data_IF_643609363187
#
_entry.id   IF_643609363187
#
_cell.length_a   1.000
_cell.length_b   1.000
_cell.length_c   1.000
_cell.angle_alpha   90.00
_cell.angle_beta   90.00
_cell.angle_gamma   90.00
#
_symmetry.space_group_name_H-M   'P 1'
#
loop_
_entity.id
_entity.type
_entity.pdbx_description
1 polymer ?
#
# COMPACT_ATOMS: atom_id res chain seq x y z
N UNK A 1 45.00 -4.86 1.52
CA UNK A 1 44.81 -3.32 1.11
C UNK A 1 43.52 -3.76 0.32
N UNK A 2 42.33 -4.48 0.32
CA UNK A 2 41.15 -4.21 0.12
C UNK A 2 40.35 -3.51 1.45
N UNK A 3 40.69 -4.25 2.54
CA UNK A 3 40.16 -3.69 3.97
C UNK A 3 40.31 -2.43 4.09
N UNK A 4 41.17 -2.11 3.91
CA UNK A 4 41.89 -0.51 4.24
C UNK A 4 40.86 0.26 3.57
N UNK A 5 40.42 0.12 2.35
CA UNK A 5 39.49 0.46 1.62
C UNK A 5 37.95 0.54 1.81
N UNK A 6 37.58 -1.03 2.74
CA UNK A 6 36.59 -0.90 3.42
C UNK A 6 36.25 0.02 4.43
N UNK A 7 37.31 0.38 5.39
CA UNK A 7 37.54 0.95 6.57
C UNK A 7 37.10 2.39 6.29
N UNK A 8 37.95 2.63 5.13
CA UNK A 8 37.75 4.29 4.53
C UNK A 8 35.88 4.65 4.47
N UNK A 9 35.58 3.77 3.76
CA UNK A 9 34.21 3.77 3.69
C UNK A 9 33.09 3.91 4.39
N UNK A 10 33.32 3.11 6.04
CA UNK A 10 32.49 3.47 6.86
C UNK A 10 32.38 4.66 7.69
N UNK A 11 33.50 5.09 7.60
CA UNK A 11 34.64 6.77 8.49
C UNK A 11 33.45 7.64 7.28
N UNK A 12 33.11 7.49 6.48
CA UNK A 12 32.66 9.18 5.68
C UNK A 12 31.16 8.64 5.70
N UNK A 13 30.12 7.62 6.06
CA UNK A 13 28.88 7.55 6.64
C UNK A 13 28.33 8.22 8.03
N UNK A 14 29.49 8.57 8.90
CA UNK A 14 28.90 8.88 10.66
C UNK A 14 29.17 10.69 10.42
N UNK A 15 29.11 11.50 9.25
CA UNK A 15 28.75 12.58 9.80
C UNK A 15 28.36 13.59 8.99
N UNK A 16 26.59 13.33 9.68
CA UNK A 16 25.98 14.53 9.30
C UNK A 16 24.88 14.18 10.27
N UNK A 17 25.14 14.62 11.57
CA UNK A 17 24.25 15.02 12.50
C UNK A 17 24.09 15.93 13.17
N UNK A 18 24.58 17.49 12.78
CA UNK A 18 24.63 18.14 13.30
C UNK A 18 23.73 19.83 13.36
N UNK A 19 22.55 18.92 13.49
CA UNK A 19 21.71 20.14 13.46
C UNK A 19 21.78 20.92 14.92
N UNK A 20 21.93 22.34 14.51
CA UNK A 20 22.29 23.31 15.32
C UNK A 20 20.93 23.25 16.10
N UNK A 21 20.54 23.02 17.20
CA UNK A 21 19.62 23.60 18.14
C UNK A 21 19.07 25.03 18.46
N UNK A 22 18.23 25.40 17.88
CA UNK A 22 18.32 27.12 18.24
C UNK A 22 17.80 27.36 19.51
N UNK A 23 18.72 28.31 20.07
CA UNK A 23 19.22 28.84 21.54
C UNK A 23 17.73 30.07 21.53
N UNK A 24 16.74 30.14 22.50
CA UNK A 24 16.48 30.81 22.53
C UNK A 24 16.99 32.39 23.23
N UNK A 25 17.13 33.47 22.86
CA UNK A 25 17.20 34.59 23.61
C UNK A 25 15.88 35.14 24.27
N UNK A 26 15.46 34.56 25.51
CA UNK A 26 14.42 35.34 26.37
C UNK A 26 15.27 36.31 27.41
N UNK A 27 15.33 37.77 26.82
CA UNK A 27 15.46 38.83 27.63
C UNK A 27 14.46 40.01 27.54
N UNK A 28 13.93 39.90 28.19
CA UNK A 28 13.14 41.47 29.11
C UNK A 28 12.99 42.45 28.59
N UNK A 29 11.41 42.49 28.02
CA UNK A 29 10.42 44.23 28.46
C UNK A 29 10.01 43.71 29.21
N UNK A 30 9.70 44.71 30.18
CA UNK A 30 8.98 45.26 31.36
C UNK A 30 7.23 44.92 31.40
N UNK A 31 7.18 44.53 32.54
CA UNK A 31 5.99 44.30 32.86
C UNK A 31 4.90 45.73 33.21
N UNK A 32 3.40 44.76 33.02
CA UNK A 32 2.51 45.78 33.34
C UNK A 32 1.68 46.70 31.96
N UNK A 33 0.11 46.85 32.15
CA UNK A 33 -1.03 45.68 32.83
C UNK A 33 -1.77 45.50 31.76
N UNK A 34 -2.60 44.69 32.45
CA UNK A 34 -3.89 43.50 31.39
C UNK A 34 -4.76 44.81 30.99
N UNK A 35 -5.45 44.45 29.74
CA UNK A 35 -7.04 44.01 29.59
C UNK A 35 -7.42 42.82 29.02
N UNK A 36 -8.39 42.23 29.15
CA UNK A 36 -9.20 41.24 28.59
C UNK A 36 -8.45 40.22 27.51
N UNK A 37 -8.34 39.33 27.33
CA UNK A 37 -7.59 38.53 25.32
C UNK A 37 -9.27 38.43 24.96
N UNK A 38 -9.73 39.31 24.21
CA UNK A 38 -10.19 38.93 23.40
C UNK A 38 -9.89 37.24 22.56
N UNK A 39 -10.77 36.46 22.42
CA UNK A 39 -10.35 35.09 21.74
C UNK A 39 -9.51 35.46 20.38
N UNK A 40 -8.36 35.08 20.25
CA UNK A 40 -7.28 35.03 19.25
C UNK A 40 -8.10 34.42 18.09
N UNK A 41 -8.62 35.24 17.02
CA UNK A 41 -9.61 34.90 15.65
C UNK A 41 -8.06 33.61 15.08
N UNK A 42 -7.99 32.54 15.02
CA UNK A 42 -7.69 31.49 14.05
C UNK A 42 -7.41 32.00 13.13
N UNK A 43 -6.30 32.85 12.72
CA UNK A 43 -5.88 33.47 11.10
C UNK A 43 -5.81 32.55 10.33
N UNK A 44 -7.00 32.59 9.18
CA UNK A 44 -6.88 31.44 8.28
C UNK A 44 -5.67 31.00 7.51
N UNK A 45 -4.91 29.96 7.81
CA UNK A 45 -3.94 29.56 6.90
C UNK A 45 -3.95 30.11 5.82
N UNK A 46 -2.73 30.34 4.40
CA UNK A 46 -3.49 31.08 3.58
C UNK A 46 -3.59 29.94 2.24
N UNK A 47 -5.18 30.01 2.35
CA UNK A 47 -5.35 28.95 0.89
C UNK A 47 -4.52 29.37 -0.21
N UNK A 48 -3.49 28.26 -0.89
CA UNK A 48 -2.74 28.35 -1.81
C UNK A 48 -3.38 27.71 -2.99
N UNK A 49 -3.74 29.19 -3.65
CA UNK A 49 -5.05 29.26 -5.05
C UNK A 49 -3.82 29.29 -6.07
N UNK A 50 -3.92 28.20 -6.06
CA UNK A 50 -3.05 28.27 -7.89
C UNK A 50 -3.82 28.52 -8.80
N UNK A 51 -3.44 29.50 -9.65
CA UNK A 51 -3.88 29.91 -10.55
C UNK A 51 -4.02 28.58 -11.70
N UNK A 52 -4.79 28.00 -12.19
CA UNK A 52 -4.62 26.39 -13.45
C UNK A 52 -5.25 27.02 -13.87
N UNK A 53 -4.98 26.88 -15.15
CA UNK A 53 -5.22 27.16 -16.51
C UNK A 53 -4.96 25.88 -17.40
N UNK A 54 -6.15 25.66 -18.08
CA UNK A 54 -5.80 24.76 -19.22
C UNK A 54 -5.16 25.18 -20.53
N UNK A 55 -4.11 25.66 -20.43
CA UNK A 55 -3.25 25.84 -21.40
C UNK A 55 -1.33 25.75 -21.72
N UNK A 56 -0.84 25.69 -22.33
CA UNK A 56 0.55 25.36 -22.27
C UNK A 56 1.78 26.86 -22.07
N UNK A 57 0.68 28.08 -21.13
CA UNK A 57 1.86 28.91 -20.78
C UNK A 57 2.65 27.92 -19.63
N UNK A 58 4.17 28.83 -19.59
CA UNK A 58 4.54 28.68 -18.75
C UNK A 58 4.40 28.33 -17.48
N UNK A 59 3.59 29.90 -17.21
CA UNK A 59 3.28 30.05 -15.56
C UNK A 59 1.82 28.92 -15.44
N UNK A 60 0.98 28.57 -16.33
CA UNK A 60 0.30 27.34 -16.37
C UNK A 60 0.85 26.08 -15.69
N UNK A 61 1.87 25.82 -16.76
CA UNK A 61 2.81 24.24 -16.73
C UNK A 61 3.36 24.55 -15.41
N UNK A 62 3.82 25.41 -14.87
CA UNK A 62 4.26 25.82 -13.57
C UNK A 62 3.38 25.29 -12.42
N UNK A 63 2.44 25.97 -12.36
CA UNK A 63 0.53 25.88 -11.23
C UNK A 63 0.66 24.60 -11.68
N UNK A 64 0.76 23.64 -12.51
CA UNK A 64 0.20 22.81 -12.62
C UNK A 64 1.19 21.26 -11.80
N UNK A 65 2.57 21.24 -11.88
CA UNK A 65 3.56 21.07 -11.06
C UNK A 65 3.48 21.39 -9.73
N UNK A 66 3.22 22.82 -9.64
CA UNK A 66 2.63 22.54 -7.80
C UNK A 66 1.97 21.92 -7.41
N UNK A 67 0.28 22.48 -8.13
CA UNK A 67 -0.85 21.50 -7.34
C UNK A 67 -0.45 19.96 -7.27
N UNK A 68 -0.02 19.09 -8.60
CA UNK A 68 0.80 18.07 -8.69
C UNK A 68 1.06 17.58 -6.95
N UNK A 69 2.52 18.25 -6.79
CA UNK A 69 2.83 18.54 -5.96
C UNK A 69 2.53 18.53 -4.61
N UNK A 70 1.43 19.12 -4.13
CA UNK A 70 0.66 19.59 -3.13
C UNK A 70 -0.57 18.47 -3.01
N UNK A 71 -0.93 18.05 -3.99
CA UNK A 71 -1.89 16.68 -3.84
C UNK A 71 -1.24 15.56 -3.80
N UNK A 72 0.07 15.58 -3.89
CA UNK A 72 0.82 14.18 -3.85
C UNK A 72 0.54 14.48 -2.36
N UNK A 73 1.17 15.45 -1.66
CA UNK A 73 1.51 15.66 -0.42
C UNK A 73 0.33 15.21 0.90
N UNK A 74 -0.84 16.09 0.77
CA UNK A 74 -2.06 16.05 1.02
C UNK A 74 -3.47 16.26 0.06
N UNK A 75 -3.63 15.37 -0.25
CA UNK A 75 -5.13 15.62 -1.17
C UNK A 75 -6.04 16.26 -0.43
N UNK A 76 -6.40 15.84 0.74
CA UNK A 76 -7.62 15.78 1.69
C UNK A 76 -8.35 17.09 1.25
N UNK A 77 -7.59 18.70 1.39
CA UNK A 77 -7.98 19.81 1.41
C UNK A 77 -8.72 20.22 0.13
N UNK A 78 -7.75 19.60 -1.12
CA UNK A 78 -8.21 20.00 -2.55
C UNK A 78 -9.56 18.44 -2.25
N UNK A 79 -9.59 17.45 -2.17
CA UNK A 79 -10.57 16.71 -1.97
C UNK A 79 -12.24 17.75 -1.64
N UNK A 80 -11.85 17.93 -0.48
CA UNK A 80 -12.92 18.70 0.50
C UNK A 80 -13.36 20.14 -1.07
N UNK A 81 -12.81 20.86 -1.28
CA UNK A 81 -12.93 21.91 -2.24
C UNK A 81 -13.33 21.84 -2.97
N UNK A 82 -12.97 20.32 -3.72
CA UNK A 82 -13.99 20.09 -5.42
C UNK A 82 -15.51 19.41 -4.34
N UNK A 83 -15.11 18.67 -3.90
CA UNK A 83 -16.25 18.44 -3.46
C UNK A 83 -17.82 19.56 -3.08
N UNK A 84 -17.16 20.58 -2.79
CA UNK A 84 -18.08 21.88 -1.95
C UNK A 84 -18.09 22.24 -3.08
N UNK A 85 -18.09 22.22 -4.45
CA UNK A 85 -18.32 22.44 -6.08
C UNK A 85 -19.74 22.54 -6.32
N UNK A 86 -20.31 23.65 -6.69
CA UNK A 86 -22.18 23.08 -6.95
C UNK A 86 -22.32 22.30 -8.62
N UNK A 87 -20.96 22.64 -9.61
CA UNK A 87 -20.85 22.11 -10.71
C UNK A 87 -19.12 22.05 -11.09
N UNK A 88 -18.39 20.63 -11.59
CA UNK A 88 -17.55 20.20 -12.05
C UNK A 88 -17.50 21.08 -13.48
N UNK A 89 -17.09 22.14 -13.73
CA UNK A 89 -16.22 22.65 -15.08
C UNK A 89 -15.07 21.66 -15.91
N UNK A 90 -14.50 21.82 -17.00
CA UNK A 90 -13.60 21.69 -17.07
C UNK A 90 -12.54 21.07 -16.23
N UNK A 91 -11.83 22.02 -15.48
CA UNK A 91 -10.66 22.32 -14.71
C UNK A 91 -11.08 21.42 -13.49
N UNK A 92 -12.26 21.54 -13.03
CA UNK A 92 -12.46 20.98 -11.82
C UNK A 92 -12.75 19.68 -11.92
N UNK A 93 -12.93 18.78 -13.22
CA UNK A 93 -13.50 17.57 -13.75
C UNK A 93 -11.95 17.05 -13.86
N UNK A 94 -10.61 17.77 -13.92
CA UNK A 94 -9.38 17.31 -14.55
C UNK A 94 -8.63 17.22 -13.08
N UNK A 95 -9.01 18.18 -12.24
CA UNK A 95 -8.43 18.21 -10.88
C UNK A 95 -8.71 16.97 -10.27
N UNK A 96 -10.16 16.70 -10.06
CA UNK A 96 -10.31 15.82 -9.84
C UNK A 96 -10.55 14.38 -10.33
N UNK A 97 -10.11 14.45 -11.66
CA UNK A 97 -9.79 12.72 -11.83
C UNK A 97 -8.26 12.70 -11.79
N UNK A 98 -7.51 13.61 -11.58
CA UNK A 98 -5.88 13.18 -10.62
C UNK A 98 -6.12 12.94 -9.58
N UNK A 99 -6.90 13.73 -8.77
CA UNK A 99 -7.06 13.13 -7.17
C UNK A 99 -7.59 11.60 -7.10
N UNK A 100 -8.21 11.37 -8.01
CA UNK A 100 -9.21 10.02 -8.17
C UNK A 100 -7.86 9.03 -8.29
N UNK A 101 -7.10 9.20 -8.86
CA UNK A 101 -5.79 8.60 -10.02
C UNK A 101 -4.59 8.54 -8.56
N UNK A 102 -4.84 8.87 -7.55
CA UNK A 102 -3.91 9.33 -6.20
C UNK A 102 -3.28 7.70 -5.91
N UNK A 103 -2.49 7.73 -5.26
CA UNK A 103 -1.83 6.12 -4.12
C UNK A 103 -2.65 5.70 -3.56
N UNK A 104 -3.21 6.08 -2.98
CA UNK A 104 -4.34 6.18 -1.60
C UNK A 104 -5.74 5.84 -1.88
N UNK A 105 -5.93 6.34 -3.29
CA UNK A 105 -7.37 5.88 -3.59
C UNK A 105 -7.37 4.53 -4.20
N UNK A 106 -8.57 3.80 -3.53
CA UNK A 106 -9.21 2.23 -3.91
C UNK A 106 -8.87 2.02 -5.53
N UNK A 107 -8.25 0.58 -5.54
CA UNK A 107 -8.00 0.43 -6.36
C UNK A 107 -9.33 0.77 -8.01
N UNK A 108 -10.49 -0.03 -7.44
CA UNK A 108 -11.59 0.78 -8.26
C UNK A 108 -11.62 1.88 -9.10
N UNK A 109 -11.99 2.66 -8.04
CA UNK A 109 -11.96 4.17 -8.50
C UNK A 109 -10.54 4.55 -9.65
N UNK A 110 -9.26 4.15 -9.30
CA UNK A 110 -8.45 4.38 -9.86
C UNK A 110 -8.58 3.82 -11.29
N UNK A 111 -8.78 2.26 -11.58
CA UNK A 111 -9.22 2.04 -12.43
C UNK A 111 -10.38 2.44 -13.47
N UNK A 112 -11.08 3.04 -12.87
CA UNK A 112 -12.28 3.91 -13.23
C UNK A 112 -12.07 5.11 -14.04
N UNK A 113 -11.27 6.05 -13.33
CA UNK A 113 -10.65 7.35 -13.86
C UNK A 113 -9.44 7.67 -14.65
N UNK A 114 -9.06 6.07 -14.82
CA UNK A 114 -7.61 5.75 -15.84
C UNK A 114 -8.77 6.15 -17.28
N UNK A 115 -9.33 5.57 -18.01
CA UNK A 115 -9.89 5.97 -19.30
C UNK A 115 -10.43 7.07 -19.61
N UNK A 116 -11.17 8.17 -18.67
CA UNK A 116 -11.65 9.45 -18.04
C UNK A 116 -10.64 10.16 -18.00
N UNK A 117 -9.34 9.34 -17.28
CA UNK A 117 -8.55 10.91 -17.90
C UNK A 117 -7.54 11.02 -18.92
N UNK A 118 -7.57 9.29 -19.38
CA UNK A 118 -7.04 9.42 -20.85
C UNK A 118 -7.88 10.28 -22.04
N UNK A 119 -9.24 10.64 -22.09
CA UNK A 119 -10.14 10.80 -23.00
C UNK A 119 -9.34 12.84 -22.45
N UNK A 120 -9.99 12.96 -21.27
CA UNK A 120 -9.30 14.54 -21.28
C UNK A 120 -7.86 14.59 -21.63
N UNK A 121 -7.01 14.02 -21.37
CA UNK A 121 -5.63 14.08 -21.72
C UNK A 121 -5.84 14.59 -23.42
N UNK A 122 -6.35 13.79 -24.74
CA UNK A 122 -6.79 14.03 -25.53
C UNK A 122 -7.02 15.55 -26.25
N UNK A 123 -7.79 15.81 -25.28
CA UNK A 123 -8.30 17.14 -25.63
C UNK A 123 -7.52 18.49 -24.95
N UNK A 124 -6.33 18.11 -23.94
CA UNK A 124 -5.63 19.24 -23.43
C UNK A 124 -4.22 19.43 -24.69
N UNK A 125 -3.82 21.10 -24.34
CA UNK A 125 -2.56 21.37 -24.99
C UNK A 125 -1.41 20.21 -24.83
N UNK A 126 -0.65 20.08 -26.16
CA UNK A 126 0.89 19.28 -25.90
C UNK A 126 0.84 19.23 -24.78
N UNK A 127 2.13 20.12 -24.08
CA UNK A 127 2.62 20.23 -23.40
C UNK A 127 1.97 19.77 -22.02
N UNK A 128 1.02 20.34 -21.98
CA UNK A 128 0.35 19.97 -20.37
C UNK A 128 -0.59 18.99 -20.79
N UNK A 129 -0.62 18.05 -21.82
CA UNK A 129 -1.09 16.72 -21.79
C UNK A 129 0.10 15.78 -21.70
N UNK A 130 1.50 16.17 -22.26
CA UNK A 130 2.92 15.53 -21.86
C UNK A 130 3.30 15.73 -20.52
N UNK A 131 2.65 16.34 -19.73
CA UNK A 131 3.10 16.26 -17.95
C UNK A 131 2.57 15.44 -17.58
N UNK A 132 0.71 14.99 -17.89
CA UNK A 132 0.31 14.13 -17.19
C UNK A 132 0.20 12.93 -17.91
N UNK A 133 1.39 12.72 -18.95
CA UNK A 133 0.93 11.42 -19.83
C UNK A 133 1.57 10.15 -18.98
N UNK A 134 2.40 10.57 -17.89
CA UNK A 134 3.56 9.60 -17.50
C UNK A 134 2.25 9.15 -15.95
N UNK A 135 1.36 9.43 -15.68
CA UNK A 135 0.43 9.60 -14.26
C UNK A 135 -0.17 8.10 -14.88
N UNK A 136 -0.81 8.41 -15.92
CA UNK A 136 -1.70 6.95 -17.12
C UNK A 136 -1.00 6.20 -16.90
N UNK A 137 0.45 6.12 -17.22
CA UNK A 137 1.64 4.76 -17.36
C UNK A 137 1.54 3.76 -15.97
N UNK A 138 1.89 5.07 -15.17
CA UNK A 138 2.67 4.65 -13.75
C UNK A 138 1.01 3.72 -13.11
N UNK A 139 -0.23 4.23 -13.18
CA UNK A 139 -1.18 4.28 -12.72
C UNK A 139 -1.63 2.72 -13.40
N UNK A 140 -1.60 2.82 -14.56
CA UNK A 140 -1.78 1.41 -15.11
C UNK A 140 -0.56 0.12 -14.72
N UNK A 141 0.73 0.41 -14.07
CA UNK A 141 1.21 -0.32 -13.78
C UNK A 141 0.89 -0.76 -12.08
N UNK A 142 0.32 0.22 -11.56
CA UNK A 142 0.20 0.08 -10.05
C UNK A 142 -1.03 -1.00 -10.08
N UNK A 143 -2.58 -0.17 -10.78
CA UNK A 143 -3.20 -1.61 -11.06
C UNK A 143 -2.91 -2.71 -11.57
N UNK A 144 -1.64 -3.12 -12.52
CA UNK A 144 -1.54 -4.49 -12.69
C UNK A 144 -0.73 -5.19 -11.86
N UNK A 145 -0.12 -4.36 -10.84
CA UNK A 145 0.60 -5.10 -9.72
C UNK A 145 -0.45 -5.30 -8.55
N UNK A 146 -1.30 -4.29 -8.31
CA UNK A 146 -2.33 -5.16 -7.38
C UNK A 146 -3.23 -6.10 -7.67
N UNK A 147 -3.68 -6.04 -9.23
CA UNK A 147 -4.13 -7.46 -9.22
C UNK A 147 -3.43 -8.69 -9.63
N UNK A 148 -1.93 -8.54 -9.65
CA UNK A 148 -0.76 -9.55 -9.65
C UNK A 148 -0.66 -10.10 -8.42
N UNK A 149 -0.88 -9.23 -7.57
CA UNK A 149 -0.74 -9.58 -5.56
C UNK A 149 -1.90 -10.33 -4.99
N UNK A 150 -2.60 -9.47 -5.59
CA UNK A 150 -4.29 -10.01 -5.35
C UNK A 150 -4.34 -11.82 -5.79
N UNK A 151 -3.89 -12.22 -7.32
CA UNK A 151 -4.05 -13.28 -7.74
C UNK A 151 -3.14 -14.28 -6.92
N UNK A 152 -1.77 -13.69 -6.78
CA UNK A 152 -0.84 -14.68 -6.04
C UNK A 152 -1.56 -15.22 -4.72
N UNK A 153 -1.78 -13.61 -3.74
CA UNK A 153 -2.63 -14.33 -2.13
C UNK A 153 -3.84 -15.37 -2.56
N UNK A 154 -4.60 -15.13 -3.03
CA UNK A 154 -5.79 -16.53 -3.44
C UNK A 154 -5.37 -18.18 -4.20
N UNK A 155 -4.13 -17.62 -5.02
CA UNK A 155 -3.45 -18.66 -5.51
C UNK A 155 -2.78 -19.51 -4.33
N UNK A 156 -2.07 -18.65 -3.03
CA UNK A 156 -1.31 -19.27 -2.21
C UNK A 156 -2.27 -20.06 -1.05
N UNK A 157 -3.31 -19.24 -1.16
CA UNK A 157 -4.67 -19.65 -0.26
C UNK A 157 -5.32 -20.97 -0.44
N UNK A 158 -5.25 -20.76 -1.63
CA UNK A 158 -5.72 -21.96 -2.68
C UNK A 158 -4.97 -23.46 -1.73
N UNK A 159 -3.43 -22.91 -2.57
CA UNK A 159 -2.36 -23.81 -2.10
C UNK A 159 -2.46 -24.41 -0.92
N UNK A 160 -2.50 -23.54 -0.05
CA UNK A 160 -2.68 -24.12 1.40
C UNK A 160 -3.58 -24.43 1.84
N UNK A 161 -4.91 -24.03 0.97
CA UNK A 161 -6.14 -25.51 1.35
C UNK A 161 -6.06 -26.83 1.07
N UNK A 162 -5.31 -26.89 0.03
CA UNK A 162 -5.19 -28.11 -0.15
C UNK A 162 -3.99 -29.02 0.37
N UNK A 163 -2.78 -28.34 0.53
CA UNK A 163 -1.85 -28.94 1.31
C UNK A 163 -2.89 -29.43 2.91
N UNK A 164 -3.42 -28.45 3.73
CA UNK A 164 -3.98 -29.16 4.75
C UNK A 164 -5.03 -30.55 4.48
N UNK A 165 -5.87 -30.17 2.98
CA UNK A 165 -6.62 -31.31 2.99
C UNK A 165 -5.59 -32.73 2.93
N UNK A 166 -4.47 -32.32 1.88
CA UNK A 166 -3.55 -33.75 1.79
C UNK A 166 -2.79 -34.30 3.22
N UNK A 167 -2.21 -33.49 3.73
CA UNK A 167 -2.45 -34.17 5.30
C UNK A 167 -2.93 -34.45 5.83
N UNK A 168 -4.59 -34.24 5.81
CA UNK A 168 -5.66 -34.83 6.56
C UNK A 168 -5.35 -35.95 5.88
N UNK A 169 -5.50 -36.62 4.86
CA UNK A 169 -5.80 -37.85 4.10
C UNK A 169 -4.44 -38.51 4.63
N UNK A 170 -3.13 -37.98 4.62
CA UNK A 170 -2.27 -39.16 4.80
C UNK A 170 -2.24 -39.37 6.47
N UNK A 171 -2.41 -38.11 7.12
CA UNK A 171 -3.10 -38.78 8.83
C UNK A 171 -4.11 -40.18 8.77
N UNK A 172 -5.09 -39.80 8.28
CA UNK A 172 -6.06 -40.91 8.48
C UNK A 172 -5.63 -42.18 7.74
N UNK A 173 -4.90 -42.14 6.41
CA UNK A 173 -4.46 -43.45 5.72
C UNK A 173 -3.28 -43.88 6.88
N UNK A 174 -2.12 -43.01 7.38
CA UNK A 174 -1.37 -43.88 8.58
C UNK A 174 -2.08 -44.14 9.18
N UNK A 175 -3.09 -44.02 10.15
CA UNK A 175 -4.53 -44.74 11.26
C UNK A 175 -4.43 -45.59 10.37
N UNK A 176 -5.05 -46.13 9.44
CA UNK A 176 -5.03 -47.25 8.64
C UNK A 176 -4.36 -48.10 8.24
N UNK A 177 -2.68 -48.09 8.22
CA UNK A 177 -1.92 -48.55 7.61
C UNK A 177 -1.36 -49.14 9.32
N UNK A 178 -1.35 -48.16 10.11
CA UNK A 178 -1.28 -48.78 11.40
C UNK A 178 -2.30 -49.96 12.07
N UNK A 179 -3.27 -49.65 11.83
CA UNK A 179 -4.61 -50.86 12.08
C UNK A 179 -4.44 -51.77 11.46
N UNK A 180 -4.17 -51.80 10.02
CA UNK A 180 -4.02 -53.22 9.55
C UNK A 180 -2.55 -54.02 10.25
N UNK A 181 -1.09 -52.82 10.50
CA UNK A 181 -0.36 -53.57 10.76
C UNK A 181 -0.68 -54.45 11.93
N UNK A 182 -1.80 -53.97 13.14
CA UNK A 182 -1.98 -54.46 14.48
C UNK A 182 -2.56 -55.68 14.05
N UNK A 183 -3.37 -55.65 13.13
CA UNK A 183 -4.32 -57.04 12.53
C UNK A 183 -3.61 -57.75 12.38
N UNK A 184 -2.23 -57.89 11.32
CA UNK A 184 -1.41 -58.70 10.97
C UNK A 184 -0.75 -59.41 12.01
N UNK A 185 -0.20 -58.55 13.08
CA UNK A 185 0.17 -58.73 14.10
C UNK A 185 -0.58 -59.70 15.37
N UNK A 186 -1.82 -59.30 15.51
CA UNK A 186 -2.77 -60.39 16.23
C UNK A 186 -2.71 -61.83 15.53
N UNK A 187 -3.14 -61.88 14.26
CA UNK A 187 -3.37 -63.00 13.29
C UNK A 187 -1.83 -63.76 13.39
N UNK A 188 -0.91 -63.13 13.92
CA UNK A 188 0.68 -64.12 13.21
C UNK A 188 0.67 -64.46 14.78
N UNK A 189 -0.14 -64.05 15.16
CA UNK A 189 0.05 -64.19 16.95
C UNK A 189 -0.58 -65.71 17.60
N UNK A 190 -1.79 -65.78 16.73
CA UNK A 190 -2.52 -66.63 16.77
C UNK A 190 -1.86 -68.65 17.04
N UNK A 191 -2.04 -68.91 17.88
CA UNK A 191 -1.31 -69.99 18.13
C UNK A 191 -2.50 -70.82 17.39
N UNK A 192 -1.58 -72.00 16.55
CA UNK A 192 -2.31 -73.33 15.65
C UNK A 192 -2.98 -74.02 16.90
N UNK A 193 -4.42 -74.57 16.81
CA UNK A 193 -5.46 -74.92 17.88
C UNK A 193 -4.05 -76.04 17.87
N UNK A 194 -4.09 -76.48 19.18
CA UNK A 194 -3.22 -77.40 19.91
C UNK A 194 -4.43 -78.41 19.29
N UNK A 195 -4.05 -79.05 18.70
CA UNK A 195 -5.02 -80.63 18.56
C UNK A 195 -4.83 -81.25 19.94
N UNK A 196 -5.48 -81.46 20.70
CA UNK A 196 -5.71 -81.85 21.77
C UNK A 196 -5.54 -83.05 21.60
N UNK A 197 -5.41 -84.00 20.73
CA UNK A 197 -5.75 -85.64 20.96
C UNK A 197 -4.52 -86.40 21.50
N UNK A 198 -4.55 -85.84 22.74
CA UNK A 198 -3.33 -86.62 23.95
C UNK A 198 -4.95 -87.15 24.62
N UNK A 199 -5.22 -88.66 24.67
CA UNK A 199 -5.58 -89.90 25.39
C UNK A 199 -7.22 -89.02 26.29
N UNK A 200 -8.01 -90.21 25.88
CA UNK A 200 -8.44 -91.32 26.98
C UNK A 200 -9.06 -92.20 26.48
N UNK A 201 -9.16 -93.96 26.97
CA UNK A 201 -10.09 -94.64 27.19
C UNK A 201 -10.24 -95.70 26.26
N UNK A 202 -9.75 -96.98 25.94
CA UNK A 202 -10.06 -98.13 25.34
C UNK A 202 -9.29 -99.09 25.33
#
# INVERSE_FOLDING_TARGET
>A
MKNAVLLLMLLTLAGCQLTTLPELPSTTTSVEPEPEAVPALVEPEPEIVFELALNDSATSLQAWLDYKQQILSDPMPERARLRSLPELDKLAQFQQALLNLHPDMPHVTRFRVQTHLAELLSSLPPRLAALFSWELTFNQKLLEAESAVSAVTRLNAQQQDMIDRVQKTNRELQKKIDALTQIEAELNQQPLPENGNGANHG
#
